data_IF_491605307673
#
_entry.id   IF_491605307673
#
_cell.length_a   1.000
_cell.length_b   1.000
_cell.length_c   1.000
_cell.angle_alpha   90.00
_cell.angle_beta   90.00
_cell.angle_gamma   90.00
#
_symmetry.space_group_name_H-M   'P 1'
#
loop_
_entity.id
_entity.type
_entity.pdbx_description
1 polymer ?
#
# COMPACT_ATOMS: atom_id res chain seq x y z
N UNK A 1 23.49 20.05 -15.76
CA UNK A 1 23.49 18.97 -15.19
C UNK A 1 22.50 17.48 -15.03
N UNK A 2 22.28 16.31 -15.21
CA UNK A 2 21.15 15.13 -15.47
C UNK A 2 20.22 15.68 -13.80
N UNK A 3 18.80 15.60 -14.07
CA UNK A 3 18.28 16.11 -12.65
C UNK A 3 18.23 14.48 -12.30
N UNK A 4 18.29 15.28 -10.53
CA UNK A 4 18.46 14.01 -9.92
C UNK A 4 17.70 12.80 -9.44
N UNK A 5 17.79 11.54 -9.65
CA UNK A 5 16.94 10.65 -9.71
C UNK A 5 15.79 10.59 -8.70
N UNK A 6 14.66 10.28 -8.93
CA UNK A 6 13.69 10.54 -7.73
C UNK A 6 13.52 8.94 -7.47
N UNK A 7 13.44 8.59 -6.22
CA UNK A 7 13.67 7.44 -5.58
C UNK A 7 12.42 6.78 -4.56
N UNK A 8 11.74 5.83 -4.65
CA UNK A 8 11.16 5.26 -3.83
C UNK A 8 11.02 4.30 -3.32
N UNK A 9 10.79 3.80 -2.05
CA UNK A 9 11.22 2.44 -1.19
C UNK A 9 10.03 2.02 -1.48
N UNK A 10 10.33 0.53 -1.30
CA UNK A 10 9.23 -0.37 -1.57
C UNK A 10 9.56 -1.35 -0.41
N UNK A 11 9.10 -1.46 0.53
CA UNK A 11 9.56 -2.56 1.63
C UNK A 11 9.02 -4.03 0.77
N UNK A 12 10.34 -4.56 1.42
CA UNK A 12 9.89 -6.30 0.74
C UNK A 12 9.62 -7.32 2.02
N UNK A 13 8.47 -8.34 1.80
CA UNK A 13 8.04 -9.57 2.00
C UNK A 13 9.22 -10.07 3.11
N UNK A 14 8.92 -10.69 4.16
CA UNK A 14 9.92 -11.88 4.46
C UNK A 14 8.98 -12.96 4.36
N UNK A 15 9.79 -14.04 3.82
CA UNK A 15 9.32 -15.32 2.82
C UNK A 15 10.43 -16.68 3.16
N UNK A 16 9.70 -17.51 3.88
CA UNK A 16 10.45 -18.84 3.52
C UNK A 16 10.33 -19.32 2.38
N UNK A 17 11.33 -19.80 1.68
CA UNK A 17 11.26 -20.65 -0.06
C UNK A 17 11.78 -21.50 0.26
N UNK A 18 10.89 -22.93 0.07
CA UNK A 18 11.69 -23.99 -0.38
C UNK A 18 10.70 -25.01 -0.20
N UNK A 19 10.87 -26.06 0.39
CA UNK A 19 10.23 -27.50 1.24
C UNK A 19 10.43 -28.24 1.81
N UNK A 20 9.78 -28.47 3.18
CA UNK A 20 10.03 -29.70 4.26
C UNK A 20 11.05 -28.67 5.03
N UNK A 21 12.77 -29.41 5.18
CA UNK A 21 13.44 -28.97 5.85
C UNK A 21 14.75 -27.98 5.24
N UNK A 22 14.23 -28.11 4.04
CA UNK A 22 15.06 -27.40 2.90
C UNK A 22 14.39 -26.05 2.86
N UNK A 23 14.33 -24.96 3.80
CA UNK A 23 13.62 -23.49 3.83
C UNK A 23 15.16 -22.38 3.90
N UNK A 24 14.77 -21.64 3.35
CA UNK A 24 15.55 -20.77 4.02
C UNK A 24 14.70 -18.99 3.44
N UNK A 25 15.50 -18.21 3.93
CA UNK A 25 14.67 -17.50 4.15
C UNK A 25 15.06 -16.38 2.44
N UNK A 26 14.05 -15.22 2.77
CA UNK A 26 14.21 -14.37 1.56
C UNK A 26 13.37 -12.84 1.49
N UNK A 27 14.02 -12.00 1.21
CA UNK A 27 13.24 -10.45 1.05
C UNK A 27 12.58 -10.91 -0.41
N UNK A 28 11.46 -10.78 -0.07
CA UNK A 28 10.27 -10.85 -2.01
C UNK A 28 9.67 -9.59 -2.37
N UNK A 29 9.68 -9.10 -3.30
CA UNK A 29 9.17 -8.27 -3.68
C UNK A 29 8.18 -8.37 -5.63
N UNK A 30 6.95 -8.44 -5.33
CA UNK A 30 6.54 -8.68 -6.81
C UNK A 30 6.76 -7.54 -7.75
N UNK A 31 7.68 -7.20 -8.94
CA UNK A 31 8.16 -6.70 -9.51
C UNK A 31 6.82 -6.07 -10.17
N UNK A 32 5.66 -6.36 -10.39
CA UNK A 32 4.82 -5.77 -10.62
C UNK A 32 4.58 -4.02 -9.89
N UNK A 33 5.08 -3.83 -9.06
CA UNK A 33 4.98 -2.33 -7.94
C UNK A 33 5.94 -1.83 -8.63
N UNK A 34 7.02 -2.58 -8.86
CA UNK A 34 8.16 -1.74 -8.83
C UNK A 34 8.26 -1.26 -10.76
N UNK A 35 7.76 -2.01 -11.02
CA UNK A 35 6.93 -1.66 -12.84
C UNK A 35 6.33 -0.47 -12.87
N UNK A 36 5.04 -0.56 -12.30
CA UNK A 36 4.10 0.50 -11.96
C UNK A 36 4.53 1.83 -11.64
N UNK A 37 5.63 2.02 -10.34
CA UNK A 37 6.40 3.32 -10.05
C UNK A 37 7.05 3.58 -10.84
N UNK A 38 7.70 2.78 -11.66
CA UNK A 38 8.91 3.00 -12.90
C UNK A 38 8.14 4.05 -13.94
N UNK A 39 7.24 2.95 -14.75
CA UNK A 39 6.30 3.44 -15.76
C UNK A 39 5.60 4.77 -15.55
N UNK A 40 4.51 4.50 -14.82
CA UNK A 40 3.31 5.83 -13.87
C UNK A 40 4.32 6.59 -13.14
N UNK A 41 4.77 6.63 -12.36
CA UNK A 41 5.64 7.33 -11.46
C UNK A 41 6.82 8.12 -11.48
N UNK A 42 7.38 7.54 -12.68
CA UNK A 42 8.75 8.15 -13.44
C UNK A 42 9.59 8.05 -12.17
N UNK A 43 9.74 7.13 -11.40
CA UNK A 43 10.59 7.10 -10.35
C UNK A 43 11.59 6.21 -10.12
N UNK A 44 12.23 5.64 -10.15
CA UNK A 44 13.60 4.40 -9.66
C UNK A 44 12.85 3.69 -7.91
N UNK A 45 12.75 2.11 -7.77
CA UNK A 45 13.15 1.75 -6.75
C UNK A 45 13.53 1.35 -6.29
N UNK A 46 13.31 1.56 -5.26
CA UNK A 46 14.66 0.77 -4.11
C UNK A 46 14.25 -0.04 -2.39
N UNK A 47 15.44 -1.24 -2.17
CA UNK A 47 14.67 -1.67 -1.14
C UNK A 47 16.03 -1.65 -0.73
N UNK A 48 15.65 -1.39 0.78
CA UNK A 48 16.98 -1.58 1.88
C UNK A 48 17.01 -2.88 2.44
N UNK A 49 17.88 -4.22 1.59
CA UNK A 49 17.59 -5.57 2.41
C UNK A 49 17.54 -5.45 4.18
N UNK A 50 16.83 -5.95 4.81
CA UNK A 50 17.44 -6.20 6.34
C UNK A 50 16.76 -4.85 7.14
N UNK A 51 16.41 -3.68 6.30
CA UNK A 51 16.37 -2.56 7.17
C UNK A 51 15.04 -2.66 8.30
N UNK A 52 15.24 -2.25 9.56
CA UNK A 52 14.43 -2.58 10.79
C UNK A 52 13.87 -1.36 10.96
N UNK A 53 13.26 -1.54 11.85
CA UNK A 53 12.60 -0.30 12.61
C UNK A 53 13.60 1.16 13.47
N UNK A 54 14.60 0.88 13.43
CA UNK A 54 16.15 1.42 13.24
C UNK A 54 16.62 2.61 12.82
N UNK A 55 16.49 2.18 11.41
CA UNK A 55 16.97 2.44 10.64
C UNK A 55 16.41 3.54 9.59
N UNK A 56 15.24 3.18 10.10
CA UNK A 56 14.01 4.31 9.28
C UNK A 56 14.87 5.83 9.59
N UNK A 57 15.09 6.52 10.73
CA UNK A 57 15.57 8.19 10.42
C UNK A 57 16.57 8.13 9.74
N UNK A 58 17.67 7.07 9.65
CA UNK A 58 18.72 7.50 8.38
C UNK A 58 18.41 7.18 6.92
N UNK A 59 17.25 6.25 6.65
CA UNK A 59 17.14 5.77 5.66
C UNK A 59 16.07 7.07 4.79
N UNK A 60 15.22 7.12 5.64
CA UNK A 60 13.58 7.94 5.27
C UNK A 60 13.82 9.56 4.25
N UNK A 61 15.37 10.20 4.70
CA UNK A 61 16.13 10.98 4.01
C UNK A 61 16.67 10.79 2.43
N UNK A 62 16.80 9.33 2.41
CA UNK A 62 17.66 9.35 1.04
C UNK A 62 16.36 8.93 -0.17
N UNK A 63 14.93 9.23 0.79
CA UNK A 63 14.23 8.56 -0.73
C UNK A 63 12.74 9.38 -0.48
N UNK A 64 12.18 9.54 -1.61
CA UNK A 64 11.35 10.83 -2.46
C UNK A 64 9.77 10.49 -2.17
N UNK A 65 9.27 9.27 -1.98
CA UNK A 65 8.42 8.35 -1.69
C UNK A 65 8.54 6.75 -1.31
N UNK A 66 7.55 6.58 -0.58
CA UNK A 66 7.43 5.02 -0.15
C UNK A 66 6.19 4.47 -0.71
N UNK A 67 5.71 3.33 -1.23
CA UNK A 67 4.91 2.53 -1.76
C UNK A 67 4.57 0.99 -0.96
N UNK A 68 3.82 1.13 0.04
CA UNK A 68 3.70 -0.04 0.81
C UNK A 68 2.73 -0.89 0.46
N UNK A 69 3.44 -1.65 -0.09
CA UNK A 69 3.30 -2.73 -1.62
C UNK A 69 1.97 -4.15 -0.56
N UNK A 70 1.08 -4.57 -1.66
CA UNK A 70 0.24 -5.73 -1.30
C UNK A 70 0.82 -6.93 -0.65
N UNK A 71 0.34 -7.83 0.01
CA UNK A 71 1.26 -8.83 0.35
C UNK A 71 0.44 -10.29 0.42
N UNK A 72 0.69 -11.70 0.13
CA UNK A 72 -0.25 -12.57 0.37
C UNK A 72 0.12 -12.58 2.21
N UNK A 73 0.50 -12.04 3.54
CA UNK A 73 0.58 -11.86 4.25
C UNK A 73 -0.52 -11.26 5.22
N UNK A 74 -0.78 -11.45 6.31
CA UNK A 74 -1.90 -10.33 7.01
C UNK A 74 -1.20 -9.95 7.92
N UNK A 75 -1.85 -8.51 8.23
CA UNK A 75 -1.06 -7.81 9.42
C UNK A 75 -1.11 -8.36 10.94
N UNK A 76 -0.49 -8.39 11.36
CA UNK A 76 -0.41 -9.31 12.51
C UNK A 76 -1.61 -8.30 13.89
N UNK A 77 -3.01 -9.79 14.22
CA UNK A 77 -3.61 -9.18 15.08
C UNK A 77 -3.57 -8.41 16.13
N UNK A 78 -2.20 -8.24 17.36
CA UNK A 78 -1.79 -7.84 18.06
C UNK A 78 -1.91 -6.18 18.18
N UNK A 79 -1.64 -5.84 17.01
CA UNK A 79 -0.69 -4.54 16.62
C UNK A 79 -2.18 -3.61 16.64
N UNK A 80 -3.14 -4.25 16.03
CA UNK A 80 -4.78 -3.76 16.40
C UNK A 80 -5.75 -4.43 17.56
N UNK A 81 -4.91 -5.05 18.89
CA UNK A 81 -5.90 -5.36 20.03
C UNK A 81 -6.63 -6.62 20.09
N UNK A 82 -6.02 -7.45 18.60
CA UNK A 82 -7.03 -8.97 18.82
C UNK A 82 -6.34 -10.14 18.90
N UNK A 83 -6.44 -11.31 19.08
CA UNK A 83 -6.03 -12.40 19.00
C UNK A 83 -6.09 -13.09 17.16
N UNK A 84 -4.80 -13.65 17.08
CA UNK A 84 -5.69 -14.51 15.76
C UNK A 84 -6.47 -15.81 15.99
N UNK A 85 -6.99 -15.56 14.53
CA UNK A 85 -7.98 -15.66 14.61
C UNK A 85 -8.29 -17.62 14.03
N UNK A 86 -7.50 -17.28 12.96
CA UNK A 86 -7.16 -18.49 11.94
C UNK A 86 -5.77 -18.70 12.02
N UNK A 87 -4.97 -19.59 12.75
CA UNK A 87 -3.46 -19.72 12.60
C UNK A 87 -2.78 -20.47 11.47
N UNK A 88 -3.94 -20.16 9.73
CA UNK A 88 -3.30 -21.06 8.99
C UNK A 88 -2.82 -19.69 7.86
N UNK A 89 -3.71 -18.36 8.40
CA UNK A 89 -3.27 -17.28 8.35
C UNK A 89 -1.47 -16.76 7.86
N UNK A 90 -1.24 -16.52 6.80
CA UNK A 90 0.27 -16.07 6.58
C UNK A 90 0.06 -14.67 7.22
N UNK A 91 1.32 -15.01 8.47
CA UNK A 91 1.76 -13.49 9.10
C UNK A 91 3.06 -12.95 8.84
N UNK A 92 3.71 -11.71 8.91
CA UNK A 92 5.47 -11.41 8.65
C UNK A 92 5.41 -9.85 9.31
N UNK A 93 6.03 -10.79 10.63
CA UNK A 93 5.96 -9.56 12.00
C UNK A 93 7.30 -8.48 12.02
N UNK A 94 8.30 -9.49 10.78
CA UNK A 94 9.21 -8.69 10.41
C UNK A 94 9.09 -7.03 10.08
N UNK A 95 7.91 -7.29 8.65
CA UNK A 95 7.31 -6.24 7.65
C UNK A 95 6.44 -5.31 8.73
N UNK A 96 5.41 -5.79 9.91
CA UNK A 96 5.05 -5.16 10.82
C UNK A 96 5.86 -4.21 11.37
N UNK A 97 6.92 -4.94 11.79
CA UNK A 97 7.84 -4.08 12.74
C UNK A 97 8.43 -2.85 11.98
N UNK A 98 8.39 -2.86 11.02
CA UNK A 98 9.22 -1.98 10.01
C UNK A 98 7.83 -0.94 9.11
N UNK A 99 7.02 -1.43 8.92
CA UNK A 99 6.16 -0.66 8.16
C UNK A 99 5.06 0.01 8.96
N UNK A 100 4.98 -0.43 10.17
CA UNK A 100 3.98 0.53 10.80
C UNK A 100 4.88 1.59 11.74
N UNK A 101 6.01 1.53 11.60
CA UNK A 101 6.46 2.61 12.01
C UNK A 101 6.99 3.59 10.69
N UNK A 102 7.31 3.06 9.88
CA UNK A 102 7.80 3.65 8.27
C UNK A 102 6.63 4.73 8.26
N UNK A 103 5.53 4.26 8.33
CA UNK A 103 3.67 5.10 7.93
C UNK A 103 3.86 6.04 9.00
N UNK A 104 4.39 6.30 9.95
CA UNK A 104 4.80 7.48 10.94
C UNK A 104 5.57 8.39 10.42
N UNK A 105 6.82 7.83 10.06
CA UNK A 105 8.35 8.74 9.51
C UNK A 105 7.97 9.19 8.12
N UNK A 106 6.82 8.90 6.93
CA UNK A 106 6.69 9.14 6.26
C UNK A 106 5.35 10.51 6.69
N UNK A 107 4.62 10.83 7.31
CA UNK A 107 4.03 11.53 7.65
C UNK A 107 4.81 12.98 8.65
N UNK A 108 5.66 12.20 9.38
CA UNK A 108 6.67 13.36 10.20
C UNK A 108 7.51 14.04 9.36
N UNK A 109 8.06 13.08 8.34
CA UNK A 109 9.23 13.84 7.27
C UNK A 109 8.33 14.33 5.85
N UNK A 110 7.13 14.47 5.50
CA UNK A 110 6.52 14.91 4.49
C UNK A 110 6.82 13.84 3.64
N UNK A 111 7.06 12.65 3.30
CA UNK A 111 7.42 11.59 2.47
C UNK A 111 6.34 11.18 1.81
N UNK A 112 6.22 11.42 0.44
CA UNK A 112 4.89 11.07 -0.37
C UNK A 112 4.73 9.22 0.53
N UNK A 113 3.58 9.12 0.65
CA UNK A 113 2.72 7.85 0.74
C UNK A 113 1.76 7.20 0.19
N UNK A 114 2.00 6.42 -0.46
CA UNK A 114 0.91 5.16 -1.14
C UNK A 114 0.90 3.48 -0.28
N UNK A 115 -0.18 3.24 0.04
CA UNK A 115 -0.89 2.00 0.43
C UNK A 115 -1.81 1.46 -0.83
N UNK A 116 -1.02 0.11 -0.77
CA UNK A 116 -1.78 -0.92 -1.44
C UNK A 116 -2.18 -1.94 -1.07
N UNK A 117 -3.60 -2.71 -0.74
CA UNK A 117 -3.78 -3.58 -0.35
C UNK A 117 -3.12 -3.54 0.96
N UNK A 118 -2.70 -4.90 1.23
CA UNK A 118 -1.75 -4.74 2.95
C UNK A 118 -1.80 -3.42 3.28
N UNK A 119 -0.94 -3.01 2.27
CA UNK A 119 -0.08 -1.29 2.93
C UNK A 119 -1.20 -0.56 3.21
N UNK A 120 -2.19 -0.45 2.30
CA UNK A 120 -3.71 -0.04 2.69
C UNK A 120 -4.11 -0.26 4.39
N UNK A 121 -4.13 -1.55 4.84
CA UNK A 121 -4.29 -1.85 6.46
C UNK A 121 -3.46 -1.77 7.22
N UNK A 122 -2.04 -1.36 6.71
CA UNK A 122 -0.91 -0.90 7.89
C UNK A 122 -0.80 0.45 7.59
N UNK A 123 -1.35 1.28 7.39
CA UNK A 123 -1.82 2.68 7.10
C UNK A 123 -2.65 2.60 8.41
N UNK A 124 -3.84 2.12 8.44
CA UNK A 124 -4.97 2.20 8.82
C UNK A 124 -4.89 1.66 10.81
N UNK A 125 -3.73 0.25 10.56
CA UNK A 125 -3.24 0.35 12.11
C UNK A 125 -2.09 0.74 12.49
N UNK A 126 -1.33 1.10 11.46
CA UNK A 126 0.04 2.31 12.47
C UNK A 126 -1.19 3.33 12.88
N UNK A 127 -1.86 4.07 12.45
CA UNK A 127 -2.62 5.26 12.59
C UNK A 127 -3.64 4.83 14.35
N UNK A 128 -3.95 3.58 14.13
CA UNK A 128 -4.77 3.30 15.38
C UNK A 128 -5.88 2.63 15.32
N UNK A 129 -6.60 2.17 13.97
CA UNK A 129 -7.54 1.98 13.61
C UNK A 129 -7.48 0.04 13.41
N UNK A 130 -8.22 -0.47 13.12
CA UNK A 130 -8.92 -2.21 13.58
C UNK A 130 -8.95 -2.49 12.32
N UNK A 131 -8.82 -4.09 12.05
CA UNK A 131 -8.89 -4.67 10.59
C UNK A 131 -9.73 -6.20 11.32
N UNK A 132 -10.78 -6.12 10.38
CA UNK A 132 -11.35 -7.82 10.54
C UNK A 132 -10.32 -8.33 9.74
N UNK A 133 -10.10 -9.40 10.32
CA UNK A 133 -9.38 -10.70 10.20
C UNK A 133 -10.00 -11.75 8.92
N UNK A 134 -11.30 -11.42 8.33
CA UNK A 134 -11.70 -12.85 7.21
C UNK A 134 -12.86 -11.86 7.13
N UNK A 135 -12.84 -10.81 5.91
CA UNK A 135 -13.85 -10.19 5.55
C UNK A 135 -15.62 -11.02 4.99
N UNK A 136 -14.58 -12.17 4.38
CA UNK A 136 -16.32 -13.17 3.89
C UNK A 136 -16.67 -13.90 4.84
N UNK A 137 -16.27 -14.02 6.24
CA UNK A 137 -16.83 -14.56 7.30
C UNK A 137 -17.62 -13.78 8.17
N UNK A 138 -17.84 -12.23 7.88
CA UNK A 138 -19.04 -11.51 8.06
C UNK A 138 -20.40 -11.81 7.45
N UNK A 139 -21.45 -11.29 8.05
CA UNK A 139 -22.80 -11.48 7.91
C UNK A 139 -23.10 -10.18 6.81
N UNK A 140 -23.16 -10.44 5.71
CA UNK A 140 -23.86 -9.12 4.99
C UNK A 140 -22.57 -8.41 4.09
N UNK A 141 -21.17 -8.86 4.44
CA UNK A 141 -20.32 -8.74 3.66
C UNK A 141 -20.01 -9.23 1.77
N UNK A 142 -19.26 -9.34 1.41
CA UNK A 142 -18.78 -9.92 -0.21
C UNK A 142 -17.41 -10.64 -0.10
N UNK A 143 -17.25 -11.85 -0.79
CA UNK A 143 -16.08 -12.42 -0.87
C UNK A 143 -14.99 -11.01 -1.52
N UNK A 144 -13.89 -10.77 -0.94
CA UNK A 144 -13.44 -9.63 -1.72
C UNK A 144 -11.96 -10.53 -1.63
N UNK A 145 -11.76 -11.99 -1.46
CA UNK A 145 -10.50 -12.78 -1.77
C UNK A 145 -10.54 -13.04 -3.60
N UNK A 146 -9.40 -13.70 -3.75
CA UNK A 146 -9.40 -14.23 -5.46
C UNK A 146 -10.53 -15.65 -5.93
N UNK A 147 -10.55 -15.94 -6.56
CA UNK A 147 -11.38 -17.21 -6.93
C UNK A 147 -9.79 -18.09 -7.05
N UNK A 148 -10.30 -19.44 -5.95
CA UNK A 148 -9.49 -20.45 -6.18
C UNK A 148 -9.25 -21.13 -7.43
N UNK A 149 -7.76 -21.65 -7.65
CA UNK A 149 -7.24 -22.01 -8.65
C UNK A 149 -7.05 -21.01 -10.84
N UNK A 150 -7.70 -19.78 -10.12
CA UNK A 150 -7.53 -19.13 -11.48
C UNK A 150 -6.27 -18.49 -11.70
N UNK A 151 -5.65 -18.34 -13.40
CA UNK A 151 -4.37 -17.71 -13.51
C UNK A 151 -4.70 -16.17 -12.75
N UNK A 152 -3.32 -15.83 -12.90
CA UNK A 152 -3.39 -14.35 -12.45
C UNK A 152 -4.28 -13.32 -12.69
N UNK A 153 -4.44 -13.59 -14.15
CA UNK A 153 -5.49 -12.49 -15.12
C UNK A 153 -6.53 -12.43 -14.38
N UNK A 154 -7.16 -13.76 -13.98
CA UNK A 154 -8.79 -13.83 -13.43
C UNK A 154 -8.70 -13.65 -12.30
N UNK A 155 -7.15 -13.66 -11.60
CA UNK A 155 -7.27 -13.21 -10.14
C UNK A 155 -7.39 -12.13 -9.42
N UNK A 156 -6.65 -11.23 -10.84
CA UNK A 156 -7.01 -9.91 -10.49
C UNK A 156 -7.35 -8.77 -11.68
N UNK A 157 -8.61 -9.44 -12.19
CA UNK A 157 -9.89 -9.26 -13.05
C UNK A 157 -10.69 -8.40 -12.31
N UNK A 158 -11.38 -7.03 -13.10
CA UNK A 158 -12.26 -6.35 -12.24
C UNK A 158 -13.21 -7.48 -11.45
N UNK A 159 -13.58 -7.32 -10.32
CA UNK A 159 -14.29 -8.04 -9.54
C UNK A 159 -15.51 -6.56 -9.04
N UNK A 160 -15.63 -5.69 -8.38
CA UNK A 160 -16.56 -4.90 -7.99
C UNK A 160 -16.28 -3.62 -8.04
N UNK A 161 -17.53 -2.97 -7.90
CA UNK A 161 -17.35 -1.54 -7.83
C UNK A 161 -17.03 -1.24 -6.60
N UNK A 162 -16.51 0.06 -6.56
CA UNK A 162 -16.16 1.39 -5.58
C UNK A 162 -16.69 2.62 -6.15
N UNK A 163 -17.46 2.74 -5.25
CA UNK A 163 -18.33 3.93 -5.24
C UNK A 163 -17.43 5.22 -4.24
N UNK A 164 -16.75 6.54 -4.86
CA UNK A 164 -16.06 7.52 -4.40
C UNK A 164 -17.06 8.40 -3.65
N UNK A 165 -16.81 8.87 -2.60
CA UNK A 165 -16.67 10.68 -2.44
C UNK A 165 -16.82 11.62 -3.84
N UNK A 166 -18.21 12.50 -4.01
CA UNK A 166 -18.06 12.89 -5.85
C UNK A 166 -17.03 13.55 -5.31
N UNK A 167 -16.60 14.97 -4.60
CA UNK A 167 -15.11 15.57 -4.29
C UNK A 167 -13.79 15.34 -3.93
N UNK A 168 -13.66 13.66 -3.91
CA UNK A 168 -12.62 13.15 -3.50
C UNK A 168 -11.50 12.78 -5.07
N UNK A 169 -10.24 12.96 -4.66
CA UNK A 169 -9.30 12.58 -5.73
C UNK A 169 -9.49 12.20 -6.01
N UNK A 170 -9.92 10.37 -6.02
CA UNK A 170 -10.00 9.24 -6.65
C UNK A 170 -11.42 9.32 -8.05
N UNK A 171 -12.52 10.22 -7.46
CA UNK A 171 -13.52 10.64 -8.33
C UNK A 171 -12.73 11.08 -9.66
N UNK A 172 -12.06 12.35 -9.27
CA UNK A 172 -11.44 12.67 -10.62
C UNK A 172 -10.56 11.95 -11.23
N UNK A 173 -9.75 11.08 -10.52
CA UNK A 173 -9.40 10.15 -11.32
C UNK A 173 -9.57 8.98 -12.04
N UNK A 174 -11.20 8.64 -11.85
CA UNK A 174 -11.40 7.61 -12.14
C UNK A 174 -12.22 8.42 -13.31
N UNK A 175 -12.56 9.55 -13.19
CA UNK A 175 -13.41 10.07 -14.27
C UNK A 175 -14.80 10.36 -14.01
N UNK A 176 -15.08 9.82 -12.47
CA UNK A 176 -16.56 9.68 -11.74
C UNK A 176 -16.19 9.34 -10.47
N UNK A 177 -17.70 9.35 -10.19
CA UNK A 177 -17.90 8.19 -8.62
C UNK A 177 -18.08 7.35 -8.38
N UNK A 178 -17.44 6.02 -9.52
CA UNK A 178 -17.42 4.79 -9.15
C UNK A 178 -16.43 4.25 -10.15
N UNK A 179 -15.97 3.22 -9.85
CA UNK A 179 -14.76 2.75 -10.66
C UNK A 179 -14.99 0.81 -10.54
N UNK A 180 -14.86 0.27 -11.46
CA UNK A 180 -14.66 -1.46 -11.13
C UNK A 180 -13.13 -1.43 -10.84
N UNK A 181 -13.21 -2.25 -9.81
CA UNK A 181 -11.61 -2.52 -9.06
C UNK A 181 -11.14 -4.19 -8.95
N UNK A 182 -10.20 -4.33 -8.90
CA UNK A 182 -10.14 -6.08 -8.78
C UNK A 182 -10.28 -6.15 -7.14
N UNK A 183 -10.10 -7.55 -6.79
CA UNK A 183 -10.19 -7.78 -5.51
C UNK A 183 -9.16 -9.43 -5.12
N UNK A 184 -8.28 -9.19 -4.10
CA UNK A 184 -7.81 -10.30 -3.98
C UNK A 184 -7.31 -9.92 -2.06
N UNK A 185 -7.89 -9.79 -1.66
CA UNK A 185 -8.13 -9.89 0.19
C UNK A 185 -8.66 -10.53 1.44
N UNK A 186 -8.28 -10.96 2.13
CA UNK A 186 -9.12 -11.50 3.07
C UNK A 186 -9.25 -10.72 4.62
N UNK A 187 -8.44 -10.05 4.72
CA UNK A 187 -8.54 -8.85 5.87
C UNK A 187 -9.18 -7.59 4.65
N UNK A 188 -9.91 -6.60 6.05
CA UNK A 188 -9.85 -5.23 5.27
C UNK A 188 -10.20 -4.32 7.09
N UNK A 189 -10.68 -2.64 6.31
CA UNK A 189 -10.92 -2.30 7.61
C UNK A 189 -12.30 -2.24 8.65
N UNK A 190 -11.82 -2.60 9.89
CA UNK A 190 -12.97 -2.98 10.80
C UNK A 190 -13.53 -1.61 11.46
N UNK A 191 -12.56 -0.52 12.05
CA UNK A 191 -12.69 0.36 12.53
C UNK A 191 -11.80 1.65 11.83
N UNK A 192 -11.95 2.81 10.89
CA UNK A 192 -10.96 3.60 10.37
C UNK A 192 -10.56 4.29 11.55
N UNK A 193 -9.05 4.69 11.49
CA UNK A 193 -8.15 5.43 12.19
C UNK A 193 -8.73 6.77 12.25
N UNK A 194 -9.01 7.55 13.22
CA UNK A 194 -8.88 8.88 13.66
C UNK A 194 -7.63 9.64 12.72
N UNK A 195 -7.87 10.61 12.47
CA UNK A 195 -7.09 11.18 10.86
C UNK A 195 -7.33 10.52 9.76
N UNK A 196 -7.49 9.64 9.56
CA UNK A 196 -7.92 8.89 8.36
C UNK A 196 -9.78 9.32 7.75
N UNK A 197 -9.77 9.50 6.13
CA UNK A 197 -11.18 9.76 6.10
C UNK A 197 -11.51 8.98 4.74
N UNK A 198 -12.00 8.28 4.43
CA UNK A 198 -12.75 7.12 3.51
C UNK A 198 -13.45 7.77 2.27
N UNK A 199 -12.28 7.54 1.57
CA UNK A 199 -12.91 8.12 -0.05
C UNK A 199 -13.60 7.17 -0.83
N UNK A 200 -13.92 6.16 -0.59
CA UNK A 200 -14.24 4.75 -1.42
C UNK A 200 -14.77 3.79 -0.57
N UNK A 201 -15.71 3.18 -0.98
CA UNK A 201 -16.52 2.22 -0.53
C UNK A 201 -16.84 1.01 -1.25
N UNK A 202 -16.38 -0.25 -0.85
CA UNK A 202 -17.74 -1.65 -2.20
C UNK A 202 -19.16 -1.36 -1.68
N UNK A 203 -20.15 -2.07 -2.49
CA UNK A 203 -21.19 -2.11 -2.12
C UNK A 203 -21.89 -2.65 -1.02
N UNK A 204 -20.92 -3.02 -0.11
CA UNK A 204 -20.99 -4.18 1.08
C UNK A 204 -20.75 -2.96 2.17
N UNK A 205 -20.41 -1.99 1.87
CA UNK A 205 -19.70 -0.59 3.22
C UNK A 205 -18.55 -0.90 3.22
N UNK A 206 -17.85 -1.92 3.13
CA UNK A 206 -16.40 -2.11 2.82
C UNK A 206 -15.43 -0.71 2.81
N UNK A 207 -14.74 0.07 3.20
CA UNK A 207 -14.01 1.04 3.24
C UNK A 207 -12.56 0.19 2.07
N UNK A 208 -12.75 1.09 1.06
CA UNK A 208 -12.00 0.61 -0.51
C UNK A 208 -10.81 1.89 -0.42
N UNK A 209 -10.73 2.97 -0.07
CA UNK A 209 -9.92 3.97 -0.21
C UNK A 209 -9.85 4.73 0.66
N UNK A 210 -8.82 5.53 1.27
CA UNK A 210 -8.53 6.34 1.78
C UNK A 210 -7.49 7.40 2.07
N UNK A 211 -7.68 8.25 2.50
CA UNK A 211 -6.61 10.05 2.85
C UNK A 211 -6.09 9.66 4.10
N UNK A 212 -4.95 10.47 4.19
CA UNK A 212 -4.32 10.64 5.72
C UNK A 212 -4.89 12.44 5.84
N UNK A 213 -5.51 12.73 6.59
CA UNK A 213 -6.07 13.48 6.62
C UNK A 213 -4.91 14.62 7.30
N UNK A 214 -5.06 16.37 6.47
CA UNK A 214 -4.20 17.25 7.22
C UNK A 214 -2.45 16.77 6.71
N UNK A 215 -2.22 15.49 6.13
CA UNK A 215 -0.61 15.27 5.57
C UNK A 215 -0.76 16.50 4.22
N UNK A 216 0.82 16.59 4.72
CA UNK A 216 1.27 18.01 3.83
C UNK A 216 1.93 17.86 2.26
N UNK A 217 1.82 15.98 2.22
CA UNK A 217 1.50 15.83 0.92
C UNK A 217 0.58 14.53 0.43
N UNK A 218 1.17 13.99 -0.63
CA UNK A 218 0.36 12.62 -0.89
C UNK A 218 0.77 11.79 -0.22
N UNK A 219 -0.59 11.15 0.70
CA UNK A 219 -0.93 10.07 1.67
C UNK A 219 -2.36 9.67 1.12
N UNK A 220 -2.22 8.68 0.60
CA UNK A 220 -3.36 7.65 -0.24
C UNK A 220 -3.41 6.28 -0.06
N UNK A 221 -4.40 5.86 0.43
CA UNK A 221 -4.45 4.24 0.23
C UNK A 221 -5.57 3.62 -0.47
N UNK A 222 -5.15 2.52 -1.01
CA UNK A 222 -6.49 2.01 -1.68
C UNK A 222 -6.42 0.17 -0.99
N UNK A 223 -7.50 -0.59 -1.30
CA UNK A 223 -7.17 -1.86 -1.06
C UNK A 223 -7.18 -2.67 -1.99
N UNK A 224 -7.80 -2.21 -3.46
CA UNK A 224 -7.33 -3.14 -4.85
C UNK A 224 -5.94 -2.96 -5.27
N UNK A 225 -5.37 -3.34 -5.97
CA UNK A 225 -3.82 -3.51 -6.60
C UNK A 225 -4.33 -2.63 -8.36
N UNK A 226 -4.09 -1.45 -7.83
CA UNK A 226 -3.91 -0.72 -8.84
C UNK A 226 -2.22 -0.82 -9.90
N UNK A 227 -1.62 -1.69 -9.41
CA UNK A 227 -0.10 -2.06 -9.91
C UNK A 227 -0.64 -2.85 -10.83
N UNK A 228 -1.74 -3.76 -10.82
CA UNK A 228 -1.91 -4.29 -11.84
C UNK A 228 -2.33 -3.96 -13.30
N UNK A 229 -1.31 -4.55 -13.89
CA UNK A 229 -1.75 -3.79 -15.58
C UNK A 229 -2.11 -2.32 -15.52
N UNK A 230 -0.89 -1.61 -14.60
CA UNK A 230 -1.73 -0.02 -14.88
C UNK A 230 -1.51 0.90 -15.84
N UNK A 231 -0.77 0.16 -17.04
CA UNK A 231 -0.55 0.63 -18.31
C UNK A 231 -1.99 0.46 -19.19
N UNK A 232 -2.55 -0.21 -18.68
CA UNK A 232 -3.81 -0.30 -19.42
C UNK A 232 -4.94 -0.18 -18.97
N UNK A 233 -5.00 0.53 -17.75
CA UNK A 233 -5.85 1.04 -17.13
C UNK A 233 -5.72 2.77 -16.89
N UNK A 234 -6.43 3.59 -17.00
CA UNK A 234 -6.41 5.22 -17.05
C UNK A 234 -6.65 5.81 -15.39
N UNK A 235 -7.57 5.36 -14.92
CA UNK A 235 -7.70 4.90 -13.81
C UNK A 235 -6.23 4.82 -12.86
N UNK A 236 -5.86 3.16 -12.75
CA UNK A 236 -4.67 3.04 -11.82
C UNK A 236 -3.52 3.66 -12.99
N UNK A 237 -3.23 4.14 -13.26
CA UNK A 237 -2.18 5.35 -14.27
C UNK A 237 -2.03 6.27 -13.13
N UNK A 238 -3.42 7.10 -13.52
CA UNK A 238 -3.41 8.33 -12.51
C UNK A 238 -2.78 8.49 -11.36
N UNK A 239 -3.39 7.29 -10.35
CA UNK A 239 -2.91 7.20 -9.29
C UNK A 239 -1.25 7.19 -9.11
N UNK A 240 -0.46 6.42 -9.39
CA UNK A 240 0.90 6.34 -9.37
C UNK A 240 1.46 7.33 -10.49
N UNK A 241 0.59 8.37 -11.33
CA UNK A 241 1.01 9.65 -11.76
C UNK A 241 1.04 10.41 -10.80
N UNK A 242 0.24 10.76 -9.79
CA UNK A 242 -0.35 11.62 -9.03
C UNK A 242 0.90 11.62 -7.93
N UNK A 243 0.76 10.35 -7.45
CA UNK A 243 2.03 9.85 -6.51
C UNK A 243 3.85 10.12 -6.69
N UNK A 244 3.70 9.93 -8.33
CA UNK A 244 5.11 10.34 -8.92
C UNK A 244 5.37 11.90 -8.98
N UNK A 245 4.19 13.06 -9.45
CA UNK A 245 4.38 14.24 -9.08
C UNK A 245 4.86 14.46 -7.80
N UNK A 246 3.68 13.89 -6.69
CA UNK A 246 4.54 14.37 -5.33
C UNK A 246 5.56 14.45 -4.84
N UNK A 247 6.22 12.98 -5.43
CA UNK A 247 7.61 12.20 -5.23
C UNK A 247 8.58 13.44 -5.82
N UNK A 248 8.51 14.18 -7.26
CA UNK A 248 9.45 14.97 -7.81
C UNK A 248 9.43 16.10 -7.08
N UNK A 249 8.19 16.60 -6.58
CA UNK A 249 8.64 17.52 -5.78
C UNK A 249 9.37 17.82 -4.46
N UNK A 250 9.33 16.54 -4.04
CA UNK A 250 10.32 16.01 -2.78
C UNK A 250 11.63 15.65 -3.08
N UNK A 251 11.70 15.17 -4.53
CA UNK A 251 13.20 15.20 -4.97
C UNK A 251 13.54 16.67 -5.01
N UNK A 252 12.87 17.71 -6.08
CA UNK A 252 13.41 18.76 -6.08
C UNK A 252 14.12 19.80 -4.86
N UNK A 253 12.93 19.35 -3.43
CA UNK A 253 13.44 20.30 -2.24
C UNK A 253 14.82 19.71 -1.55
N UNK A 254 14.86 18.10 -1.90
CA UNK A 254 15.93 17.42 -0.94
C UNK A 254 17.16 18.09 -1.66
N UNK A 255 17.19 18.10 -2.99
CA UNK A 255 18.73 18.05 -4.28
C UNK A 255 18.40 19.77 -4.25
N UNK A 256 17.92 20.45 -3.64
CA UNK A 256 18.20 22.37 -3.57
C UNK A 256 18.84 22.68 -2.59
N UNK A 257 19.00 21.66 -1.50
CA UNK A 257 19.32 22.06 0.23
C UNK A 257 20.94 21.96 -0.32
N UNK A 258 21.57 22.67 0.38
CA UNK A 258 23.13 22.96 0.00
C UNK A 258 23.65 21.70 0.65
N UNK A 259 24.54 20.98 0.36
CA UNK A 259 25.42 19.59 1.32
C UNK A 259 25.67 20.47 2.52
N UNK A 260 25.30 20.08 3.95
CA UNK A 260 25.84 20.85 5.14
C UNK A 260 27.55 20.20 5.30
N UNK A 261 28.58 20.45 5.26
CA UNK A 261 29.64 20.08 5.66
C UNK A 261 30.26 19.98 6.56
#
# INVERSE_FOLDING_TARGET
>A
MKKPTTLVWLPADHRLLGSGENTMPFLVLGDKYARAVKVNAKAQTVMFPLADAADIESLIGLVDGVVLTGSPSNVHPSHFGKTVADTALPLDEARDALTLKLVKACLQNAVPLLGICRGFQEINVALGGTLHQQVHALSGMQDHRESPGGSYEQQYAPSHEVHFLPDSVFAKWAGGTKAKVNSVHGQGIDRLAQGLRALGHADDGLVEAIEVQGASTFAYAVQWHPEWRTTDNAFYSAIFKAFGEACAVRNAARTAQPETV
#
